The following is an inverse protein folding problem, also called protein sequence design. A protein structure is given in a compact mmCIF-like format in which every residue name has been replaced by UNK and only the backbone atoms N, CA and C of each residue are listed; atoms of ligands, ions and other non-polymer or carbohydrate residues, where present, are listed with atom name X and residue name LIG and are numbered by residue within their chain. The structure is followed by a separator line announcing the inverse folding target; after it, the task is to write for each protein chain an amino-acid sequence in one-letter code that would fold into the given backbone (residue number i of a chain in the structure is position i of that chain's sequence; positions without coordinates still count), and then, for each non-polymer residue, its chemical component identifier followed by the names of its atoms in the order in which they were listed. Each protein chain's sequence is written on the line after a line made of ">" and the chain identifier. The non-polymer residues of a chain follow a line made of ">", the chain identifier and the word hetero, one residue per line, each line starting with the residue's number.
data_IF_079653287797
#
_entry.id   IF_079653287797
#
_cell.length_a   1.000
_cell.length_b   1.000
_cell.length_c   1.000
_cell.angle_alpha   90.00
_cell.angle_beta   90.00
_cell.angle_gamma   90.00
#
_symmetry.space_group_name_H-M   'P 1'
#
loop_
_entity.id
_entity.type
_entity.pdbx_description
1 polymer ?
#
# COMPACT_ATOMS: atom_id res chain seq x y z
N UNK A 1 5.85 -6.91 -4.74
CA UNK A 1 6.06 -7.27 -3.06
C UNK A 1 4.85 -6.84 -2.26
N UNK A 2 5.31 -7.84 -1.28
CA UNK A 2 4.39 -7.13 -0.29
C UNK A 2 4.52 -5.50 -0.18
N UNK A 3 3.32 -5.03 0.93
CA UNK A 3 3.57 -3.36 1.05
C UNK A 3 4.16 -2.99 1.69
N UNK A 4 5.53 -1.99 1.64
CA UNK A 4 6.57 -1.52 2.37
C UNK A 4 7.56 -2.87 2.60
N UNK A 5 8.06 -3.71 1.65
CA UNK A 5 8.99 -4.53 1.74
C UNK A 5 10.44 -4.24 1.12
N UNK A 6 11.21 -3.90 2.10
CA UNK A 6 12.57 -3.71 2.44
C UNK A 6 12.58 -2.13 2.75
N UNK A 7 11.73 -1.49 3.35
CA UNK A 7 11.50 0.10 4.08
C UNK A 7 11.55 -0.33 5.73
N UNK A 8 12.07 0.25 6.58
CA UNK A 8 12.30 0.17 7.48
C UNK A 8 11.62 1.40 8.12
N UNK A 9 10.48 0.54 9.02
CA UNK A 9 9.23 1.97 9.68
C UNK A 9 9.65 1.75 11.16
N UNK A 10 9.39 3.29 11.62
CA UNK A 10 9.81 3.45 13.22
C UNK A 10 8.61 3.69 13.69
N UNK A 11 8.01 3.17 14.95
CA UNK A 11 6.99 3.58 15.75
C UNK A 11 6.96 4.58 16.99
N UNK A 12 6.45 4.92 17.37
CA UNK A 12 6.73 6.00 18.59
C UNK A 12 5.14 6.45 18.58
N UNK A 13 4.78 6.37 20.18
CA UNK A 13 3.24 7.64 20.95
C UNK A 13 3.81 8.60 19.98
N UNK A 14 2.54 8.66 19.74
CA UNK A 14 2.03 10.24 18.98
C UNK A 14 2.24 11.86 20.20
N UNK A 15 1.98 11.11 21.41
CA UNK A 15 2.35 12.23 22.12
C UNK A 15 3.96 12.54 22.54
N UNK A 16 4.86 11.79 22.00
CA UNK A 16 6.31 11.73 22.13
C UNK A 16 6.76 12.15 20.95
N UNK A 17 6.69 14.14 21.19
CA UNK A 17 7.16 15.03 20.29
C UNK A 17 8.57 14.58 19.79
N UNK A 18 9.16 14.68 21.32
CA UNK A 18 10.82 14.92 21.15
C UNK A 18 11.37 13.28 20.32
N UNK A 19 10.86 12.26 20.42
CA UNK A 19 11.16 11.30 19.94
C UNK A 19 10.49 11.64 17.71
N UNK A 20 9.53 12.45 17.71
CA UNK A 20 9.38 12.42 16.65
C UNK A 20 10.41 13.62 16.09
N UNK A 21 11.14 14.10 16.80
CA UNK A 21 11.98 15.30 15.95
C UNK A 21 13.09 14.65 15.97
N UNK A 22 13.59 13.71 17.16
CA UNK A 22 15.09 12.78 17.05
C UNK A 22 15.20 12.18 15.97
N UNK A 23 14.11 11.44 15.48
CA UNK A 23 14.08 10.91 14.04
C UNK A 23 13.46 11.16 13.34
N UNK A 24 13.68 12.37 12.66
CA UNK A 24 12.84 12.99 11.41
C UNK A 24 14.57 13.00 10.77
N UNK A 25 15.56 12.71 10.82
CA UNK A 25 16.76 12.93 10.09
C UNK A 25 16.60 11.57 9.25
N UNK A 26 15.84 10.50 9.82
CA UNK A 26 16.22 9.11 9.41
C UNK A 26 15.23 8.95 8.45
N UNK A 27 14.12 10.05 8.19
CA UNK A 27 13.02 9.43 7.02
C UNK A 27 13.38 9.88 5.85
N UNK A 28 13.81 9.06 4.80
CA UNK A 28 13.63 9.32 3.42
C UNK A 28 12.41 9.74 2.94
N UNK A 29 12.09 11.27 2.72
CA UNK A 29 10.87 11.17 2.03
C UNK A 29 10.33 10.60 0.61
N UNK A 30 11.14 10.06 -0.32
CA UNK A 30 10.37 9.75 -1.50
C UNK A 30 10.08 7.82 -0.91
N UNK A 31 11.07 6.99 -0.33
CA UNK A 31 10.35 6.01 0.69
C UNK A 31 9.10 6.26 0.87
N UNK A 32 8.56 7.13 2.47
CA UNK A 32 8.24 7.22 2.81
C UNK A 32 6.71 7.99 1.58
N UNK A 33 6.73 8.35 0.65
CA UNK A 33 5.57 8.78 0.09
C UNK A 33 5.44 7.21 -0.88
N UNK A 34 6.38 6.58 -1.47
CA UNK A 34 5.76 5.23 -1.92
C UNK A 34 5.20 4.36 -1.14
N UNK A 35 5.95 4.31 0.37
CA UNK A 35 5.41 3.11 1.36
C UNK A 35 3.89 3.79 1.93
N UNK A 36 3.54 5.01 1.82
CA UNK A 36 2.45 5.27 2.25
C UNK A 36 1.25 4.98 1.10
N UNK A 37 1.34 4.97 0.37
CA UNK A 37 0.57 4.87 -1.23
C UNK A 37 0.52 3.24 -0.89
N UNK A 38 1.16 2.53 -1.02
CA UNK A 38 1.15 0.97 -0.75
C UNK A 38 0.87 0.33 0.47
N UNK A 39 0.80 1.13 1.73
CA UNK A 39 -0.28 0.66 2.92
C UNK A 39 -1.21 1.22 3.12
N UNK A 40 -1.65 2.63 2.14
CA UNK A 40 -3.16 2.33 1.28
C UNK A 40 -3.66 1.53 0.87
N UNK A 41 -3.39 0.88 -0.18
CA UNK A 41 -3.68 0.02 -0.82
C UNK A 41 -4.07 -1.23 0.25
N UNK A 42 -3.01 -1.73 0.93
CA UNK A 42 -3.40 -2.91 2.17
C UNK A 42 -4.61 -1.99 3.03
N UNK A 43 -4.36 -0.85 3.38
CA UNK A 43 -5.37 -0.75 4.51
C UNK A 43 -6.91 -0.85 4.04
N UNK A 44 -7.15 -0.36 2.58
CA UNK A 44 -8.28 -0.35 1.69
C UNK A 44 -8.70 -1.86 1.68
N UNK A 45 -8.23 -2.67 0.97
CA UNK A 45 -8.09 -3.65 0.36
C UNK A 45 -8.18 -5.20 1.54
N UNK A 46 -7.11 -5.35 2.24
CA UNK A 46 -6.57 -5.93 2.80
C UNK A 46 -5.97 -5.59 4.11
N UNK A 47 -6.46 -6.23 5.28
CA UNK A 47 -5.80 -5.77 7.20
C UNK A 47 -4.93 -6.81 7.30
N UNK A 48 -4.88 -8.41 6.49
CA UNK A 48 -4.13 -9.51 6.80
C UNK A 48 -2.89 -9.34 5.89
N UNK A 49 -2.08 -10.18 6.70
CA UNK A 49 -0.11 -11.02 5.79
C UNK A 49 -0.99 -11.71 5.42
N UNK A 50 -2.00 -12.62 5.22
CA UNK A 50 -2.75 -13.83 4.51
C UNK A 50 -3.47 -13.66 2.81
N UNK A 51 -3.80 -12.35 3.04
CA UNK A 51 -4.17 -12.21 1.56
C UNK A 51 -2.89 -12.13 0.48
N UNK A 52 -3.48 -12.73 -0.65
CA UNK A 52 -2.77 -12.41 -1.73
C UNK A 52 -2.25 -11.31 -2.56
N UNK A 53 -2.03 -10.15 -1.79
CA UNK A 53 -2.30 -8.64 -2.44
C UNK A 53 -0.47 -8.17 -2.47
N UNK A 54 0.14 -7.46 -3.57
CA UNK A 54 0.72 -6.85 -3.85
C UNK A 54 0.55 -5.28 -4.48
N UNK A 55 1.57 -4.06 -3.50
CA UNK A 55 1.50 -3.01 -3.87
C UNK A 55 2.83 -2.37 -3.94
N UNK A 56 3.16 -1.81 -4.96
CA UNK A 56 4.71 -1.48 -5.37
C UNK A 56 4.19 -0.17 -6.04
N UNK A 57 5.41 0.89 -5.24
CA UNK A 57 5.74 2.02 -5.72
C UNK A 57 6.45 2.54 -6.21
N UNK A 58 6.95 3.25 -6.83
CA UNK A 58 8.15 3.96 -7.18
C UNK A 58 8.17 5.38 -7.42
N UNK A 59 8.80 6.23 -6.63
CA UNK A 59 9.12 7.99 -6.73
C UNK A 59 10.26 7.97 -7.37
N UNK A 60 9.80 9.15 -8.36
CA UNK A 60 10.63 9.36 -9.05
C UNK A 60 10.56 11.25 -9.05
N UNK A 61 11.69 11.83 -8.36
CA UNK A 61 11.73 13.40 -8.15
C UNK A 61 9.55 13.97 -7.39
N UNK A 62 8.89 14.24 -8.30
CA UNK A 62 7.58 14.65 -7.80
C UNK A 62 6.64 13.35 -7.97
N UNK A 63 6.73 12.77 -8.97
CA UNK A 63 5.83 11.79 -9.94
C UNK A 63 6.28 10.34 -9.01
N UNK A 64 5.27 9.82 -8.33
CA UNK A 64 4.89 8.69 -7.75
C UNK A 64 4.27 7.94 -8.88
N UNK A 65 4.43 6.19 -9.67
CA UNK A 65 3.81 5.48 -10.09
C UNK A 65 3.57 4.24 -8.94
N UNK A 66 2.43 3.51 -8.96
CA UNK A 66 1.78 2.58 -7.97
C UNK A 66 1.10 1.38 -9.11
N UNK A 67 1.65 0.32 -8.59
CA UNK A 67 1.08 -0.61 -9.03
C UNK A 67 0.86 -1.79 -8.19
N UNK A 68 -0.55 -2.59 -8.04
CA UNK A 68 -0.82 -3.56 -7.45
C UNK A 68 -1.72 -4.72 -7.94
N UNK A 69 -2.00 -5.49 -7.42
CA UNK A 69 -2.79 -6.88 -7.58
C UNK A 69 -3.45 -7.46 -6.48
N UNK A 70 -4.45 -8.25 -6.51
CA UNK A 70 -5.25 -9.05 -5.29
C UNK A 70 -5.62 -10.50 -6.76
N UNK A 71 -5.09 -11.64 -5.86
CA UNK A 71 -5.13 -12.73 -6.45
C UNK A 71 -6.09 -13.63 -5.30
N UNK A 72 -6.43 -14.81 -6.14
CA UNK A 72 -6.95 -15.91 -5.11
C UNK A 72 -5.47 -16.75 -5.05
N UNK A 73 -5.24 -17.84 -3.98
CA UNK A 73 -4.79 -18.97 -3.36
C UNK A 73 -4.07 -19.16 -4.41
N UNK A 74 -4.90 -20.24 -5.33
CA UNK A 74 -4.79 -21.12 -6.25
C UNK A 74 -4.44 -20.63 -7.41
N UNK A 75 -4.25 -18.96 -7.20
CA UNK A 75 -3.73 -18.00 -8.76
C UNK A 75 -4.79 -18.12 -9.90
N UNK A 76 -5.34 -18.69 -9.62
CA UNK A 76 -6.86 -18.54 -11.03
C UNK A 76 -7.42 -17.12 -11.09
N UNK A 77 -7.79 -16.05 -10.46
CA UNK A 77 -7.88 -15.10 -10.79
C UNK A 77 -6.79 -14.28 -10.13
N UNK A 78 -6.49 -13.44 -11.21
CA UNK A 78 -5.60 -11.97 -10.74
C UNK A 78 -5.79 -11.01 -11.28
N UNK A 79 -6.59 -9.80 -10.44
CA UNK A 79 -6.87 -8.57 -10.73
C UNK A 79 -5.40 -7.80 -10.21
N UNK A 80 -5.09 -7.01 -11.68
CA UNK A 80 -4.52 -6.20 -11.93
C UNK A 80 -4.56 -4.83 -12.29
N UNK A 81 -4.10 -3.86 -11.20
CA UNK A 81 -3.83 -2.00 -11.60
C UNK A 81 -2.62 -1.50 -11.33
N UNK A 82 -2.60 -0.43 -12.37
CA UNK A 82 -1.91 0.72 -11.99
C UNK A 82 -1.86 1.91 -12.18
N UNK A 83 -1.48 2.88 -10.82
CA UNK A 83 -2.15 4.14 -11.54
C UNK A 83 -0.80 5.26 -10.94
N UNK A 84 -0.93 6.48 -11.50
CA UNK A 84 0.30 7.62 -11.59
C UNK A 84 -0.59 8.69 -10.86
N UNK A 85 0.61 9.71 -9.78
CA UNK A 85 -0.19 10.67 -9.43
C UNK A 85 1.44 11.54 -8.42
N UNK A 86 0.96 12.16 -8.10
CA UNK A 86 1.92 13.19 -7.12
C UNK A 86 2.52 12.92 -6.19
N UNK A 87 3.90 12.62 -5.46
CA UNK A 87 4.27 11.99 -4.14
C UNK A 87 3.86 13.06 -2.86
N UNK A 88 3.17 13.95 -2.99
CA UNK A 88 2.48 14.92 -2.39
C UNK A 88 1.36 14.61 -2.10
N UNK A 89 0.58 13.45 -2.58
CA UNK A 89 -0.63 12.61 -2.04
C UNK A 89 -0.65 11.24 -2.39
N UNK A 90 0.25 11.06 -1.81
CA UNK A 90 0.43 9.21 -1.58
C UNK A 90 -1.03 8.52 -1.41
N UNK A 91 -1.32 9.09 -0.30
CA UNK A 91 -3.12 8.15 0.18
C UNK A 91 -4.08 8.30 -1.32
N UNK A 92 -4.10 9.29 -1.79
CA UNK A 92 -5.18 9.22 -2.81
C UNK A 92 -4.59 8.53 -3.95
N UNK A 93 -3.59 8.25 -4.36
CA UNK A 93 -3.46 7.30 -5.13
C UNK A 93 -3.11 6.17 -4.88
N UNK A 94 -2.89 5.83 -3.49
CA UNK A 94 -3.37 4.53 -2.98
C UNK A 94 -4.98 3.98 -3.30
N UNK A 95 -5.57 5.32 -3.17
CA UNK A 95 -6.91 4.99 -3.26
C UNK A 95 -7.65 4.53 -4.35
N UNK A 96 -6.77 5.50 -5.46
CA UNK A 96 -7.21 5.58 -6.30
C UNK A 96 -7.00 3.66 -7.52
N UNK A 97 -5.95 3.63 -6.89
CA UNK A 97 -6.08 2.10 -7.17
C UNK A 97 -6.49 1.04 -6.46
N UNK A 98 -6.70 0.95 -5.31
CA UNK A 98 -7.50 0.29 -4.52
C UNK A 98 -8.72 0.48 -5.64
N UNK A 99 -9.55 1.78 -5.67
CA UNK A 99 -11.06 1.59 -6.21
C UNK A 99 -10.87 0.88 -7.24
N UNK A 100 -9.70 1.10 -8.38
CA UNK A 100 -9.94 0.31 -9.32
C UNK A 100 -9.88 -1.29 -9.49
N UNK A 101 -8.94 -2.10 -8.65
CA UNK A 101 -8.86 -2.85 -8.25
C UNK A 101 -10.37 -3.67 -7.50
N UNK A 102 -11.44 -3.06 -7.35
CA UNK A 102 -12.92 -3.15 -6.64
C UNK A 102 -13.41 -3.56 -8.08
N UNK A 103 -13.53 -2.46 -8.66
CA UNK A 103 -14.06 -1.66 -10.25
C UNK A 103 -13.93 -3.50 -10.88
N UNK A 104 -12.78 -4.06 -10.58
CA UNK A 104 -12.03 -5.05 -11.27
C UNK A 104 -13.11 -6.88 -10.66
N UNK A 105 -13.52 -6.22 -9.66
CA UNK A 105 -14.29 -7.20 -8.34
C UNK A 105 -13.20 -7.78 -7.35
N UNK A 106 -12.08 -7.00 -6.78
CA UNK A 106 -11.50 -7.29 -5.60
C UNK A 106 -12.42 -7.97 -4.60
N UNK A 107 -13.38 -6.89 -4.11
CA UNK A 107 -14.05 -7.83 -3.02
C UNK A 107 -14.82 -9.23 -3.14
N UNK A 108 -15.03 -9.64 -4.05
CA UNK A 108 -15.44 -11.15 -4.29
C UNK A 108 -14.12 -11.80 -4.12
N UNK A 109 -12.97 -11.84 -4.65
CA UNK A 109 -11.48 -12.79 -4.21
C UNK A 109 -11.58 -12.55 -2.71
N UNK A 110 -11.47 -11.61 -1.97
CA UNK A 110 -11.32 -11.05 -0.88
C UNK A 110 -12.56 -11.49 0.30
N UNK A 111 -13.44 -11.43 -0.17
CA UNK A 111 -14.75 -12.26 0.63
C UNK A 111 -14.75 -13.91 0.58
N UNK A 112 -14.03 -14.24 -0.08
CA UNK A 112 -13.86 -15.42 -0.29
C UNK A 112 -12.93 -16.12 0.21
N UNK A 113 -11.67 -15.07 0.90
CA UNK A 113 -10.64 -15.19 1.48
C UNK A 113 -11.53 -15.43 3.23
N UNK A 114 -12.14 -14.70 3.54
CA UNK A 114 -12.30 -14.36 5.43
C UNK A 114 -13.44 -15.05 5.90
N UNK A 115 -14.11 -15.83 4.58
CA UNK A 115 -15.37 -16.96 4.80
C UNK A 115 -14.69 -17.77 4.95
N UNK A 116 -13.42 -18.43 5.45
CA UNK A 116 -12.86 -19.79 6.11
C UNK A 116 -12.23 -19.67 7.23
N UNK A 117 -12.96 -18.12 8.24
CA UNK A 117 -11.94 -18.54 9.55
C UNK A 117 -13.18 -18.30 10.48
#
# INVERSE_FOLDING_TARGET
>A
PAPGQGALGIECLSARQDLVEMMAPLADPMTTAAVEAERTVSRLLGGSCQVPLGAFAECEGRQLRLRGFVATPDGRTFLAAAASGTADDPQALGAALAAELRAQGADAVLSALGAND
#
